data_IF_382319757079
#
_entry.id   IF_382319757079
#
_cell.length_a   1.000
_cell.length_b   1.000
_cell.length_c   1.000
_cell.angle_alpha   90.00
_cell.angle_beta   90.00
_cell.angle_gamma   90.00
#
_symmetry.space_group_name_H-M   'P 1'
#
loop_
_entity.id
_entity.type
_entity.pdbx_description
1 polymer ?
#
# COMPACT_ATOMS: atom_id res chain seq x y z
N UNK A 1 -19.39 -24.47 -26.13
CA UNK A 1 -19.59 -23.12 -26.26
C UNK A 1 -18.75 -22.73 -24.95
N UNK A 2 -17.51 -23.41 -24.12
CA UNK A 2 -17.18 -23.28 -22.71
C UNK A 2 -15.38 -23.38 -22.80
N UNK A 3 -14.84 -23.14 -23.68
CA UNK A 3 -13.25 -23.37 -23.26
C UNK A 3 -12.79 -22.34 -23.73
N UNK A 4 -13.23 -21.33 -24.69
CA UNK A 4 -12.84 -19.80 -24.45
C UNK A 4 -12.33 -18.96 -23.35
N UNK A 5 -13.67 -19.28 -22.28
CA UNK A 5 -13.65 -18.47 -20.97
C UNK A 5 -12.32 -18.78 -19.98
N UNK A 6 -12.20 -20.14 -20.03
CA UNK A 6 -11.19 -20.68 -19.47
C UNK A 6 -9.72 -20.36 -19.75
N UNK A 7 -9.56 -20.02 -20.92
CA UNK A 7 -8.10 -19.87 -21.70
C UNK A 7 -8.09 -18.25 -21.08
N UNK A 8 -8.98 -17.49 -20.71
CA UNK A 8 -8.99 -16.14 -20.71
C UNK A 8 -8.36 -15.68 -19.16
N UNK A 9 -9.35 -17.02 -18.41
CA UNK A 9 -9.11 -16.45 -16.80
C UNK A 9 -7.50 -17.33 -16.72
N UNK A 10 -7.24 -18.10 -17.44
CA UNK A 10 -5.97 -18.39 -16.94
C UNK A 10 -4.62 -17.40 -17.17
N UNK A 11 -4.99 -16.90 -18.45
CA UNK A 11 -4.25 -15.65 -18.86
C UNK A 11 -4.17 -14.63 -17.84
N UNK A 12 -5.30 -14.06 -17.60
CA UNK A 12 -5.50 -13.08 -16.36
C UNK A 12 -5.02 -13.86 -14.94
N UNK A 13 -4.83 -15.05 -14.56
CA UNK A 13 -4.51 -15.37 -13.49
C UNK A 13 -2.34 -15.53 -13.60
N UNK A 14 -2.06 -15.71 -14.93
CA UNK A 14 -0.73 -15.57 -15.02
C UNK A 14 -0.11 -14.41 -15.41
N UNK A 15 -0.96 -13.39 -15.53
CA UNK A 15 -0.29 -12.21 -15.24
C UNK A 15 -0.10 -11.29 -14.04
N UNK A 16 -1.10 -11.95 -13.39
CA UNK A 16 -1.24 -11.75 -11.74
C UNK A 16 -0.45 -12.41 -10.96
N UNK A 17 -0.08 -13.54 -11.12
CA UNK A 17 1.29 -13.98 -10.57
C UNK A 17 2.38 -13.53 -11.14
N UNK A 18 2.34 -13.49 -12.54
CA UNK A 18 3.67 -12.92 -13.20
C UNK A 18 4.27 -11.43 -12.28
N UNK A 19 3.27 -10.42 -12.48
CA UNK A 19 3.39 -9.17 -11.60
C UNK A 19 3.32 -9.55 -9.37
N UNK A 20 3.14 -10.38 -9.59
CA UNK A 20 3.69 -10.43 -7.74
C UNK A 20 4.96 -11.46 -7.45
N UNK A 21 5.39 -12.16 -8.75
CA UNK A 21 6.53 -12.75 -8.70
C UNK A 21 7.40 -11.48 -8.95
N UNK A 22 7.13 -10.54 -9.79
CA UNK A 22 8.41 -9.37 -10.06
C UNK A 22 8.50 -8.41 -8.33
N UNK A 23 7.48 -8.11 -7.98
CA UNK A 23 7.21 -7.55 -6.76
C UNK A 23 7.99 -8.47 -5.20
N UNK A 24 7.79 -9.43 -5.43
CA UNK A 24 8.31 -10.52 -4.62
C UNK A 24 9.93 -10.05 -5.31
N UNK A 25 10.19 -10.13 -6.15
CA UNK A 25 12.17 -10.15 -6.22
C UNK A 25 12.12 -9.07 -5.97
N UNK A 26 11.75 -7.44 -5.97
CA UNK A 26 12.35 -6.35 -5.87
C UNK A 26 12.45 -6.13 -3.93
N UNK A 27 12.07 -7.44 -3.14
CA UNK A 27 12.03 -7.38 -1.91
C UNK A 27 13.28 -7.76 -1.40
N UNK A 28 13.71 -8.41 -2.74
CA UNK A 28 15.68 -8.66 -2.27
C UNK A 28 16.42 -7.47 -2.21
N UNK A 29 16.52 -6.47 -2.49
CA UNK A 29 16.89 -4.85 -2.75
C UNK A 29 16.93 -4.13 -1.02
N UNK A 30 18.09 -3.64 -1.07
CA UNK A 30 18.09 -2.90 0.75
C UNK A 30 16.65 -2.13 0.34
N UNK A 31 16.50 -1.87 1.61
CA UNK A 31 15.23 -0.70 1.76
C UNK A 31 15.80 0.45 1.61
N UNK A 32 16.72 1.32 1.55
CA UNK A 32 17.83 2.51 1.20
C UNK A 32 17.37 2.69 -1.12
N UNK A 33 17.19 1.25 -1.10
CA UNK A 33 17.08 2.08 -3.03
C UNK A 33 15.53 1.58 -3.02
N UNK A 34 14.73 0.79 -2.25
CA UNK A 34 13.43 0.55 -2.80
C UNK A 34 12.59 1.66 -1.77
N UNK A 35 12.77 2.48 -1.45
CA UNK A 35 12.13 3.72 -0.75
C UNK A 35 12.34 4.61 -1.91
N UNK A 36 13.22 5.65 -2.49
CA UNK A 36 12.99 6.28 -3.36
C UNK A 36 12.60 5.78 -4.76
N UNK A 37 12.82 4.66 -5.10
CA UNK A 37 12.48 4.32 -6.35
C UNK A 37 11.03 3.65 -6.50
N UNK A 38 10.66 2.60 -5.65
CA UNK A 38 9.36 2.24 -5.47
C UNK A 38 8.52 2.38 -4.55
N UNK A 39 8.81 3.40 -3.02
CA UNK A 39 7.57 4.13 -1.97
C UNK A 39 7.89 5.80 -2.79
N UNK A 40 6.50 5.31 -3.37
CA UNK A 40 5.61 6.79 -3.37
C UNK A 40 5.14 7.94 -2.43
N UNK A 41 6.01 8.99 -2.45
CA UNK A 41 5.39 10.09 -1.57
C UNK A 41 4.50 10.20 -0.61
N UNK A 42 3.57 9.64 -1.46
CA UNK A 42 2.22 9.30 -0.72
C UNK A 42 1.92 8.62 0.40
N UNK A 43 2.97 7.48 0.42
CA UNK A 43 3.01 6.50 1.08
C UNK A 43 3.40 7.05 2.73
N UNK A 44 4.46 8.08 2.72
CA UNK A 44 5.00 8.50 3.66
C UNK A 44 3.90 9.62 4.52
N UNK A 45 2.79 10.32 3.59
CA UNK A 45 1.74 11.16 4.17
C UNK A 45 0.65 10.40 4.73
N UNK A 46 0.42 9.62 4.61
CA UNK A 46 -0.77 8.56 5.27
C UNK A 46 0.28 7.52 6.04
N UNK A 47 1.50 7.20 6.07
CA UNK A 47 2.00 6.28 7.44
C UNK A 47 1.75 7.35 8.42
N UNK A 48 2.25 9.34 8.14
CA UNK A 48 2.35 10.06 9.05
C UNK A 48 0.73 10.39 9.84
N UNK A 49 0.03 10.66 8.81
CA UNK A 49 -1.18 11.03 9.39
C UNK A 49 -1.72 9.42 10.23
N UNK A 50 -1.46 7.66 9.54
CA UNK A 50 -1.85 7.03 10.49
C UNK A 50 -1.11 6.86 12.12
N UNK A 51 0.17 7.22 11.91
CA UNK A 51 1.00 7.76 13.05
C UNK A 51 0.35 8.75 13.98
N UNK A 52 0.01 9.99 13.51
CA UNK A 52 -0.50 11.11 14.44
C UNK A 52 -1.97 10.46 14.99
N UNK A 53 -2.67 9.59 13.95
CA UNK A 53 -4.10 9.07 14.59
C UNK A 53 -3.29 8.01 15.55
N UNK A 54 -2.97 7.68 16.17
CA UNK A 54 -2.16 6.44 16.82
C UNK A 54 -1.97 6.86 18.42
N UNK A 55 -1.13 8.57 17.80
CA UNK A 55 -0.81 9.47 19.36
C UNK A 55 -1.45 10.06 19.94
N UNK A 56 -3.06 10.12 18.84
CA UNK A 56 -4.21 10.61 19.41
C UNK A 56 -4.39 12.24 18.94
N UNK A 57 -3.54 12.59 18.30
CA UNK A 57 -3.39 13.52 17.69
C UNK A 57 -4.15 14.20 16.41
N UNK A 58 -4.87 13.37 16.39
CA UNK A 58 -5.93 13.27 15.12
C UNK A 58 -5.74 13.52 13.93
N UNK A 59 -6.18 13.50 12.91
CA UNK A 59 -5.88 13.74 11.11
C UNK A 59 -5.17 14.74 10.74
N UNK A 60 -3.83 14.96 11.32
CA UNK A 60 -2.71 15.90 11.43
C UNK A 60 -1.66 15.80 10.30
N UNK A 61 -1.34 16.59 9.42
CA UNK A 61 0.36 16.79 9.27
C UNK A 61 0.60 18.07 9.10
N UNK A 62 2.41 17.74 9.82
CA UNK A 62 2.59 19.54 10.47
C UNK A 62 1.92 19.83 11.46
N UNK A 63 1.39 19.47 12.17
CA UNK A 63 0.47 19.75 13.65
C UNK A 63 -0.64 20.48 13.33
N UNK A 64 -0.49 20.35 11.75
CA UNK A 64 -2.38 20.99 11.09
C UNK A 64 -3.38 20.07 11.11
N UNK A 65 -4.80 19.86 11.31
CA UNK A 65 -5.60 19.18 10.64
C UNK A 65 -5.02 19.50 8.68
N UNK A 66 -5.37 17.95 8.67
CA UNK A 66 -5.34 18.04 6.80
C UNK A 66 -6.11 17.02 6.40
N UNK A 67 -6.97 17.23 4.84
CA UNK A 67 -7.94 16.28 4.39
C UNK A 67 -6.90 16.46 2.81
N UNK A 68 -7.83 16.15 2.17
CA UNK A 68 -7.53 15.73 0.31
C UNK A 68 -7.13 13.45 0.63
N UNK A 69 -7.16 13.07 1.82
CA UNK A 69 -6.75 11.29 1.63
C UNK A 69 -7.80 10.62 1.72
N UNK A 70 -7.60 9.09 0.75
CA UNK A 70 -8.46 8.37 0.61
C UNK A 70 -8.79 7.81 2.18
N UNK A 71 -9.93 8.04 2.87
CA UNK A 71 -10.37 7.94 4.53
C UNK A 71 -10.24 6.27 4.49
N UNK A 72 -10.64 5.53 3.75
CA UNK A 72 -10.86 3.78 3.83
C UNK A 72 -9.31 3.47 3.83
N UNK A 73 -8.57 3.85 2.84
CA UNK A 73 -7.36 3.86 3.03
C UNK A 73 -6.76 3.84 4.02
N UNK A 74 -6.51 5.11 4.61
CA UNK A 74 -6.04 5.27 5.63
C UNK A 74 -6.57 4.99 6.79
N UNK A 75 -7.69 4.30 7.39
CA UNK A 75 -8.23 3.57 8.41
C UNK A 75 -7.85 2.15 8.01
N UNK A 76 -7.33 1.55 7.17
CA UNK A 76 -6.95 0.17 6.79
C UNK A 76 -5.40 0.56 8.14
N UNK A 77 -4.71 2.03 6.87
CA UNK A 77 -3.09 1.62 8.15
C UNK A 77 -3.31 2.03 9.46
N UNK A 78 -4.33 3.11 9.70
CA UNK A 78 -4.52 2.98 11.24
C UNK A 78 -4.74 1.69 11.65
N UNK A 79 -5.66 0.68 11.15
CA UNK A 79 -5.88 -0.73 11.67
C UNK A 79 -4.54 -1.67 11.68
N UNK A 80 -3.83 -1.58 11.08
CA UNK A 80 -2.49 -2.41 10.80
C UNK A 80 -1.86 -1.70 11.73
N UNK A 81 -1.35 -0.37 11.47
CA UNK A 81 -0.32 0.29 12.60
C UNK A 81 -0.88 -0.60 13.81
N UNK A 82 -2.29 -0.22 14.78
CA UNK A 82 -2.60 -0.80 15.76
C UNK A 82 -2.04 -2.35 15.81
N UNK A 83 -2.11 -2.69 15.19
CA UNK A 83 -2.11 -4.56 14.95
C UNK A 83 -0.53 -4.98 15.55
N UNK A 84 0.25 -4.24 14.65
CA UNK A 84 1.74 -4.59 14.65
C UNK A 84 2.56 -3.44 15.89
N UNK A 85 1.73 -2.58 16.59
CA UNK A 85 2.77 -1.49 17.77
C UNK A 85 2.70 -2.08 18.83
#
# INVERSE_FOLDING_TARGET
MDRKRGRIGIGFLGIALGGLSLRIAFLWHPVSWLVPHLLADDMFYYLTLARNILAGHGVTFDGAPTNGFHPLYLLLLVFLGKVFS
#
